data_IF_996889796641
#
_entry.id   IF_996889796641
#
_cell.length_a   1.000
_cell.length_b   1.000
_cell.length_c   1.000
_cell.angle_alpha   90.00
_cell.angle_beta   90.00
_cell.angle_gamma   90.00
#
_symmetry.space_group_name_H-M   'P 1'
#
loop_
_entity.id
_entity.type
_entity.pdbx_description
1 polymer ?
#
# COMPACT_ATOMS: atom_id res chain seq x y z
N UNK A 1 -7.08 -4.95 -22.41
CA UNK A 1 -7.19 -3.87 -22.00
C UNK A 1 -7.92 -4.01 -20.75
N UNK A 2 -7.80 -3.87 -19.40
CA UNK A 2 -8.83 -3.81 -18.14
C UNK A 2 -10.07 -3.09 -18.34
N UNK A 3 -11.23 -3.64 -17.72
CA UNK A 3 -12.55 -3.43 -17.66
C UNK A 3 -12.53 -2.48 -16.67
N UNK A 4 -13.84 -1.56 -16.35
CA UNK A 4 -13.64 -1.29 -15.01
C UNK A 4 -13.82 -2.28 -13.71
N UNK A 5 -14.63 -3.17 -14.05
CA UNK A 5 -14.69 -4.09 -12.99
C UNK A 5 -13.30 -4.72 -12.16
N UNK A 6 -12.29 -5.26 -13.41
CA UNK A 6 -11.21 -5.57 -12.90
C UNK A 6 -10.30 -4.45 -12.09
N UNK A 7 -10.38 -3.45 -12.76
CA UNK A 7 -9.69 -2.37 -12.55
C UNK A 7 -10.07 -1.84 -10.41
N UNK A 8 -11.26 -1.84 -10.62
CA UNK A 8 -12.12 -1.77 -8.97
C UNK A 8 -11.67 -2.88 -8.40
N UNK A 9 -11.20 -3.84 -8.54
CA UNK A 9 -10.72 -5.12 -7.52
C UNK A 9 -9.37 -4.88 -7.27
N UNK A 10 -8.38 -4.71 -8.38
CA UNK A 10 -6.98 -4.60 -8.23
C UNK A 10 -6.89 -3.17 -7.54
N UNK A 11 -7.94 -2.56 -7.12
CA UNK A 11 -7.58 -1.12 -6.76
C UNK A 11 -6.61 -0.47 -5.60
N UNK A 12 -7.15 -1.57 -4.76
CA UNK A 12 -6.39 -1.53 -3.73
C UNK A 12 -5.20 -2.37 -3.47
N UNK A 13 -4.66 -3.27 -4.12
CA UNK A 13 -3.53 -4.01 -4.55
C UNK A 13 -2.60 -2.74 -5.34
N UNK A 14 -3.37 -2.23 -6.17
CA UNK A 14 -2.47 -0.62 -6.64
C UNK A 14 -1.73 -0.46 -5.69
N UNK A 15 -3.05 0.21 -5.19
CA UNK A 15 -2.38 2.01 -3.74
C UNK A 15 -2.07 0.80 -2.63
N UNK A 16 -1.70 -0.15 -2.12
CA UNK A 16 -0.62 -1.08 -1.37
C UNK A 16 0.61 -1.18 -2.01
N UNK A 17 0.70 -0.93 -3.38
CA UNK A 17 2.23 -1.45 -4.33
C UNK A 17 1.83 -2.44 -4.17
N UNK A 18 1.07 -3.73 -4.17
CA UNK A 18 1.55 -5.31 -3.90
C UNK A 18 1.07 -5.88 -5.41
N UNK A 19 0.38 -5.17 -6.94
CA UNK A 19 0.45 -5.49 -7.91
C UNK A 19 1.75 -5.85 -8.29
N UNK A 20 1.83 -7.08 -9.66
CA UNK A 20 3.09 -7.37 -10.37
C UNK A 20 2.59 -6.07 -11.31
N UNK A 21 4.22 -5.33 -11.71
CA UNK A 21 4.23 -4.70 -12.06
C UNK A 21 4.19 -4.77 -13.78
N UNK A 22 3.72 -5.93 -14.30
CA UNK A 22 3.04 -5.98 -16.08
C UNK A 22 1.16 -5.46 -15.53
N UNK A 23 1.18 -5.54 -14.32
CA UNK A 23 -0.24 -5.02 -14.29
C UNK A 23 -0.72 -3.37 -13.97
N UNK A 24 0.63 -2.78 -13.05
CA UNK A 24 0.66 -1.72 -13.07
C UNK A 24 0.48 -0.99 -13.97
N UNK A 25 1.00 -1.23 -15.40
CA UNK A 25 1.08 -0.04 -16.85
C UNK A 25 -0.26 -0.43 -16.96
N UNK A 26 -1.54 -1.64 -16.89
CA UNK A 26 -2.42 -1.76 -17.63
C UNK A 26 -3.65 -1.07 -16.70
N UNK A 27 -3.37 -0.79 -15.36
CA UNK A 27 -4.50 -0.39 -14.69
C UNK A 27 -3.99 1.10 -14.97
N UNK A 28 -3.23 1.80 -14.90
CA UNK A 28 -2.66 3.11 -15.15
C UNK A 28 -3.34 3.78 -16.49
N UNK A 29 -3.20 2.89 -17.49
CA UNK A 29 -4.28 2.97 -18.70
C UNK A 29 -5.38 3.36 -18.44
N UNK A 30 -5.99 2.64 -17.59
CA UNK A 30 -7.59 2.33 -17.86
C UNK A 30 -7.94 3.89 -16.62
N UNK A 31 -6.84 3.92 -15.28
CA UNK A 31 -7.51 5.28 -14.73
C UNK A 31 -7.02 6.26 -15.13
N UNK A 32 -6.11 6.66 -16.28
CA UNK A 32 -6.29 7.47 -16.96
C UNK A 32 -7.47 8.00 -18.23
N UNK A 33 -7.97 6.93 -18.49
CA UNK A 33 -9.02 6.86 -19.50
C UNK A 33 -10.10 6.83 -19.23
N UNK A 34 -10.32 6.48 -17.87
CA UNK A 34 -11.93 6.85 -17.22
C UNK A 34 -11.64 6.92 -15.81
N UNK A 35 -13.13 8.00 -16.14
CA UNK A 35 -13.50 9.39 -14.90
C UNK A 35 -13.80 8.49 -13.79
N UNK A 36 -14.43 7.59 -13.95
CA UNK A 36 -15.37 6.39 -13.29
C UNK A 36 -14.13 6.14 -11.81
N UNK A 37 -13.05 5.21 -12.85
CA UNK A 37 -11.99 4.90 -11.66
C UNK A 37 -10.73 5.58 -11.73
N UNK A 38 -10.99 6.62 -12.25
CA UNK A 38 -10.32 7.43 -11.49
C UNK A 38 -10.63 8.35 -10.34
N UNK A 39 -11.79 8.61 -10.16
CA UNK A 39 -13.11 8.98 -9.19
C UNK A 39 -13.01 7.86 -8.12
N UNK A 40 -12.76 6.61 -8.02
CA UNK A 40 -13.04 5.77 -6.66
C UNK A 40 -11.39 6.06 -6.70
N UNK A 41 -10.05 5.90 -7.95
CA UNK A 41 -8.50 5.74 -6.86
C UNK A 41 -8.43 7.17 -5.93
N UNK A 42 -9.10 8.15 -6.56
CA UNK A 42 -8.47 9.37 -5.91
C UNK A 42 -9.49 9.47 -4.54
N UNK A 43 -10.88 8.99 -4.28
CA UNK A 43 -11.30 8.60 -2.92
C UNK A 43 -10.64 7.46 -2.06
N UNK A 44 -10.00 6.56 -2.36
CA UNK A 44 -9.49 5.68 -2.26
C UNK A 44 -7.79 5.93 -1.68
N UNK A 45 -7.45 7.00 -2.13
CA UNK A 45 -6.09 6.96 -1.77
C UNK A 45 -6.24 8.55 -0.81
N UNK A 46 -6.87 9.37 -0.98
CA UNK A 46 -7.18 10.27 -0.04
C UNK A 46 -7.58 9.62 1.79
N UNK A 47 -8.57 8.78 1.77
CA UNK A 47 -8.90 8.15 2.81
C UNK A 47 -8.01 7.42 3.00
N UNK A 48 -6.98 6.62 2.38
CA UNK A 48 -5.78 6.28 3.40
C UNK A 48 -4.85 7.64 3.54
N UNK A 49 -4.81 8.42 3.18
CA UNK A 49 -4.16 9.66 3.75
C UNK A 49 -4.84 10.18 5.14
N UNK A 50 -6.02 10.32 4.94
CA UNK A 50 -6.37 10.25 5.99
C UNK A 50 -6.36 9.22 7.44
N UNK A 51 -6.64 7.97 7.05
CA UNK A 51 -6.18 6.99 8.32
C UNK A 51 -4.59 6.85 8.34
N UNK A 52 -3.66 7.25 7.61
CA UNK A 52 -2.29 6.90 7.79
C UNK A 52 -2.40 8.30 8.94
N UNK A 53 -2.67 9.70 8.64
CA UNK A 53 -2.56 10.50 9.36
C UNK A 53 -3.13 10.89 10.85
N UNK A 54 -4.22 9.72 10.79
CA UNK A 54 -4.34 9.22 12.59
C UNK A 54 -4.05 8.53 13.18
N UNK A 55 -3.61 7.22 12.44
CA UNK A 55 -2.54 5.99 12.80
C UNK A 55 -0.97 6.57 13.24
N UNK A 56 -0.62 7.75 13.03
CA UNK A 56 0.48 8.08 13.10
C UNK A 56 0.52 8.85 14.56
N UNK A 57 -0.36 9.36 15.17
CA UNK A 57 -0.87 9.35 16.37
C UNK A 57 -0.37 8.74 17.48
N UNK A 58 -0.40 7.50 17.29
CA UNK A 58 0.12 6.31 18.19
C UNK A 58 1.31 6.39 18.46
N UNK A 59 1.59 6.44 19.50
CA UNK A 59 3.07 6.25 19.87
C UNK A 59 2.99 4.72 20.03
N UNK A 60 4.48 4.62 19.41
CA UNK A 60 4.68 3.31 19.84
C UNK A 60 5.32 2.70 21.56
N UNK A 61 5.26 1.66 21.72
CA UNK A 61 5.45 1.36 22.90
C UNK A 61 6.79 1.87 22.73
N UNK A 62 7.38 2.38 24.16
CA UNK A 62 8.75 2.27 24.35
C UNK A 62 9.43 1.20 24.10
N UNK A 63 10.87 1.20 23.44
CA UNK A 63 11.78 0.23 23.17
C UNK A 63 11.08 -0.66 22.07
N UNK A 64 10.03 -0.52 21.05
CA UNK A 64 9.87 -1.41 20.33
C UNK A 64 10.53 -1.34 19.07
N UNK A 65 11.17 -0.30 19.06
CA UNK A 65 12.56 0.11 17.74
C UNK A 65 13.51 -0.97 18.05
N UNK A 66 14.08 -1.11 19.74
CA UNK A 66 14.83 -1.55 19.79
C UNK A 66 14.92 -3.55 20.42
N UNK A 67 13.88 -3.37 20.10
CA UNK A 67 13.47 -5.38 20.44
C UNK A 67 13.08 -5.14 18.91
N UNK A 68 12.94 -4.86 18.04
CA UNK A 68 12.68 -5.26 16.45
C UNK A 68 13.80 -5.02 15.95
N UNK A 69 14.96 -4.22 16.21
CA UNK A 69 16.25 -4.57 15.77
C UNK A 69 17.40 -5.71 16.23
N UNK A 70 16.95 -5.62 17.56
CA UNK A 70 17.62 -7.36 18.40
C UNK A 70 16.99 -8.07 17.32
N UNK A 71 16.30 -8.37 16.49
CA UNK A 71 15.93 -9.96 16.20
C UNK A 71 15.89 -10.02 14.75
N UNK A 72 16.77 -8.76 13.86
CA UNK A 72 17.57 -8.90 13.12
C UNK A 72 19.29 -8.52 13.29
N UNK A 73 19.69 -9.32 14.53
CA UNK A 73 21.05 -8.96 15.13
C UNK A 73 21.26 -10.43 14.90
N UNK A 74 22.41 -10.96 13.87
CA UNK A 74 22.71 -12.54 13.90
C UNK A 74 22.58 -13.57 15.30
N UNK A 75 22.00 -13.97 14.98
CA UNK A 75 22.97 -14.71 16.71
C UNK A 75 24.18 -15.29 16.09
N UNK A 76 24.75 -14.97 16.76
CA UNK A 76 26.53 -15.42 16.87
C UNK A 76 26.37 -16.86 17.36
N UNK A 77 26.08 -18.14 17.46
CA UNK A 77 25.82 -19.34 18.14
C UNK A 77 27.62 -19.12 18.20
N UNK A 78 27.86 -19.49 19.49
CA UNK A 78 29.21 -19.60 20.20
C UNK A 78 29.58 -20.90 20.23
N UNK A 79 31.04 -21.18 19.28
CA UNK A 79 31.52 -22.29 18.79
C UNK A 79 32.09 -23.21 20.40
#
# INVERSE_FOLDING_TARGET
MPNCQETLKELELFLDSELPNARIEEIMVHLTGCTDCQGAFEFHAELRAIVRAKAKRDHLPDGFTDRLLACFEPQTDPD
#
